data_IF_237336352902
#
_entry.id   IF_237336352902
#
_cell.length_a   1.000
_cell.length_b   1.000
_cell.length_c   1.000
_cell.angle_alpha   90.00
_cell.angle_beta   90.00
_cell.angle_gamma   90.00
#
_symmetry.space_group_name_H-M   'P 1'
#
loop_
_entity.id
_entity.type
_entity.pdbx_description
1 polymer ?
#
# COMPACT_ATOMS: atom_id res chain seq x y z
N UNK A 1 -0.49 11.82 11.65
CA UNK A 1 -0.38 12.48 9.93
C UNK A 1 -1.23 13.68 10.04
N UNK A 2 -0.64 14.56 9.65
CA UNK A 2 -1.25 15.99 9.75
C UNK A 2 -1.84 15.68 7.57
N UNK A 3 -3.32 16.65 7.62
CA UNK A 3 -3.30 16.51 6.30
C UNK A 3 -2.05 17.21 4.66
N UNK A 4 -1.32 17.76 5.85
CA UNK A 4 -0.12 18.55 5.08
C UNK A 4 1.07 17.50 4.56
N UNK A 5 1.15 16.51 5.62
CA UNK A 5 1.85 15.40 5.18
C UNK A 5 1.56 15.18 4.11
N UNK A 6 0.29 14.74 3.43
CA UNK A 6 0.24 14.04 1.80
C UNK A 6 0.39 14.85 0.54
N UNK A 7 0.40 15.78 0.61
CA UNK A 7 0.27 17.26 0.17
C UNK A 7 1.77 17.46 -0.67
N UNK A 8 2.69 17.24 1.03
CA UNK A 8 4.58 17.26 0.59
C UNK A 8 4.91 15.91 -0.56
N UNK A 9 4.12 14.72 0.36
CA UNK A 9 4.36 13.55 -0.22
C UNK A 9 4.22 13.24 -2.44
N UNK A 10 3.01 14.10 -2.57
CA UNK A 10 2.45 13.90 -3.66
C UNK A 10 3.74 14.80 -4.79
N UNK A 11 3.52 15.96 -3.92
CA UNK A 11 4.41 16.87 -4.85
C UNK A 11 6.01 16.63 -5.14
N UNK A 12 6.59 15.29 -3.93
CA UNK A 12 8.22 15.09 -4.38
C UNK A 12 7.77 13.56 -5.01
N UNK A 13 6.80 13.41 -5.19
CA UNK A 13 6.45 12.29 -6.07
C UNK A 13 6.23 12.42 -7.73
N UNK A 14 5.42 13.62 -7.79
CA UNK A 14 5.57 14.38 -9.10
C UNK A 14 6.74 14.82 -9.59
N UNK A 15 7.63 15.15 -8.51
CA UNK A 15 8.99 16.22 -9.47
C UNK A 15 9.89 15.01 -9.79
N UNK A 16 10.34 13.81 -8.90
CA UNK A 16 11.02 12.70 -8.90
C UNK A 16 10.46 11.72 -10.39
N UNK A 17 8.87 12.07 -10.41
CA UNK A 17 8.08 11.20 -12.56
C UNK A 17 8.85 12.46 -13.03
N UNK A 18 8.90 13.10 -13.21
CA UNK A 18 9.19 14.69 -14.27
C UNK A 18 11.00 14.56 -14.27
N UNK A 19 11.50 14.34 -13.50
CA UNK A 19 13.08 14.44 -13.69
C UNK A 19 13.68 12.84 -13.90
N UNK A 20 12.93 12.29 -13.75
CA UNK A 20 12.99 10.53 -14.37
C UNK A 20 12.73 10.55 -16.12
N UNK A 21 11.72 11.41 -16.45
CA UNK A 21 11.31 11.62 -18.20
C UNK A 21 12.11 12.44 -18.71
N UNK A 22 12.41 13.55 -18.27
CA UNK A 22 13.44 14.85 -18.53
C UNK A 22 14.91 14.06 -18.81
N UNK A 23 15.16 13.20 -18.18
CA UNK A 23 16.45 12.70 -18.22
C UNK A 23 16.75 11.50 -19.23
N UNK A 24 15.54 10.64 -19.41
CA UNK A 24 15.53 9.90 -20.47
C UNK A 24 15.02 10.32 -21.32
N UNK A 25 14.84 12.03 -21.58
CA UNK A 25 14.06 12.45 -22.91
C UNK A 25 15.70 13.04 -23.09
N UNK A 26 16.23 13.37 -22.50
CA UNK A 26 17.72 14.19 -22.76
C UNK A 26 18.67 12.49 -23.19
N UNK A 27 18.52 11.27 -22.26
CA UNK A 27 19.15 10.53 -22.83
C UNK A 27 18.89 9.89 -24.56
N UNK A 28 17.48 10.19 -24.76
CA UNK A 28 16.78 9.71 -25.92
C UNK A 28 17.85 10.72 -27.08
N UNK A 29 18.30 11.84 -26.84
CA UNK A 29 18.32 12.84 -27.73
C UNK A 29 20.17 12.49 -27.72
N UNK A 30 20.24 11.94 -27.25
CA UNK A 30 22.17 10.92 -27.33
C UNK A 30 22.09 10.16 -28.75
N UNK A 31 23.09 10.46 -29.10
CA UNK A 31 23.04 9.61 -30.63
C UNK A 31 22.82 8.35 -30.61
N UNK A 32 22.52 7.54 -31.43
CA UNK A 32 22.45 5.88 -32.03
C UNK A 32 23.91 5.47 -31.65
N UNK A 33 24.29 5.47 -30.35
CA UNK A 33 25.42 4.95 -30.01
C UNK A 33 25.37 3.82 -31.03
N UNK A 34 27.07 3.39 -31.57
CA UNK A 34 26.92 2.48 -32.47
C UNK A 34 26.76 1.10 -31.28
N UNK A 35 26.43 -0.07 -32.13
CA UNK A 35 26.12 -1.48 -31.31
C UNK A 35 27.24 -1.62 -30.18
N UNK A 36 28.66 -1.36 -30.87
CA UNK A 36 29.70 -1.44 -30.37
C UNK A 36 30.00 -0.76 -28.73
N UNK A 37 29.48 0.46 -28.92
CA UNK A 37 29.47 1.47 -27.62
C UNK A 37 28.90 1.11 -27.03
N UNK A 38 27.32 0.69 -27.21
CA UNK A 38 26.34 0.45 -26.47
C UNK A 38 26.76 -1.16 -25.47
N UNK A 39 27.37 -2.06 -25.96
CA UNK A 39 27.54 -3.23 -25.77
C UNK A 39 29.00 -2.73 -24.42
N UNK A 40 29.50 -2.01 -24.87
CA UNK A 40 30.57 -1.67 -23.71
C UNK A 40 30.23 -0.66 -22.57
N UNK A 41 29.33 0.16 -22.86
CA UNK A 41 28.53 0.65 -21.85
C UNK A 41 27.52 -0.32 -20.94
N UNK A 42 26.88 -1.26 -21.50
CA UNK A 42 26.24 -2.15 -20.93
C UNK A 42 27.45 -3.15 -19.95
N UNK A 43 28.71 -3.85 -20.03
CA UNK A 43 29.45 -4.20 -19.68
C UNK A 43 29.50 -3.48 -18.59
N UNK A 44 30.67 -2.29 -18.56
CA UNK A 44 30.87 -1.15 -17.59
C UNK A 44 29.42 -1.42 -16.49
N UNK A 45 28.13 -0.84 -17.23
CA UNK A 45 27.50 -1.13 -15.89
C UNK A 45 26.78 -2.02 -15.33
N UNK A 46 27.18 -2.83 -16.00
CA UNK A 46 26.74 -4.31 -15.60
C UNK A 46 28.28 -4.83 -14.25
N UNK A 47 28.91 -4.50 -14.06
CA UNK A 47 30.71 -4.80 -13.68
C UNK A 47 29.93 -3.30 -12.54
N UNK A 48 29.66 -2.59 -12.64
CA UNK A 48 29.82 -0.98 -11.77
C UNK A 48 28.54 -1.77 -10.55
N UNK A 49 27.25 -2.06 -11.50
CA UNK A 49 26.37 -2.10 -10.27
C UNK A 49 25.83 -3.39 -9.40
N UNK A 50 27.01 -4.73 -9.82
CA UNK A 50 27.29 -5.68 -8.93
C UNK A 50 25.90 -6.80 -8.72
N UNK A 51 24.84 -6.30 -9.79
CA UNK A 51 23.55 -6.89 -9.94
C UNK A 51 23.96 -8.70 -10.65
N UNK A 52 23.45 -9.50 -9.41
CA UNK A 52 23.63 -10.53 -9.95
C UNK A 52 22.94 -11.27 -11.09
N UNK A 53 23.68 -11.87 -12.50
CA UNK A 53 22.72 -12.34 -13.60
C UNK A 53 21.34 -12.77 -14.00
N UNK A 54 20.55 -13.28 -12.36
CA UNK A 54 19.65 -13.28 -12.67
C UNK A 54 18.60 -12.38 -11.78
N UNK A 55 18.54 -11.96 -13.32
CA UNK A 55 18.36 -10.32 -13.09
C UNK A 55 16.16 -9.96 -12.35
N UNK A 56 15.81 -10.25 -11.64
CA UNK A 56 14.65 -10.31 -10.90
C UNK A 56 14.39 -10.61 -9.12
N UNK A 57 14.05 -9.22 -8.31
CA UNK A 57 14.25 -9.49 -6.97
C UNK A 57 12.63 -10.05 -6.75
N UNK A 58 12.98 -11.12 -6.26
CA UNK A 58 11.52 -12.39 -6.04
C UNK A 58 10.43 -11.67 -5.75
N UNK A 59 9.23 -11.78 -6.39
CA UNK A 59 8.15 -11.24 -6.78
C UNK A 59 7.36 -11.14 -5.15
N UNK A 60 7.80 -11.57 -4.38
CA UNK A 60 7.62 -11.55 -3.00
C UNK A 60 7.62 -10.77 -1.85
N UNK A 61 8.84 -10.10 -2.73
CA UNK A 61 9.76 -9.34 -1.58
C UNK A 61 8.92 -7.53 -2.51
N UNK A 62 7.98 -7.36 -3.25
CA UNK A 62 7.58 -6.27 -3.85
C UNK A 62 6.72 -6.33 -3.60
N UNK A 63 5.46 -6.52 -3.14
CA UNK A 63 4.38 -6.76 -2.32
C UNK A 63 4.03 -7.52 -1.53
N UNK A 64 4.57 -6.99 -0.34
CA UNK A 64 3.98 -7.35 1.24
C UNK A 64 2.53 -7.27 1.52
N UNK A 65 1.74 -8.32 1.43
CA UNK A 65 0.50 -8.45 1.03
C UNK A 65 -0.30 -8.01 2.34
N UNK A 66 -0.96 -6.82 2.21
CA UNK A 66 -1.75 -6.44 3.37
C UNK A 66 -2.77 -6.57 4.04
N UNK A 67 -2.97 -8.20 3.15
CA UNK A 67 -4.19 -8.39 3.36
C UNK A 67 -4.42 -8.93 4.63
N UNK A 68 -3.10 -9.35 5.73
CA UNK A 68 -3.38 -9.65 7.07
C UNK A 68 -3.80 -8.79 8.33
N UNK A 69 -3.91 -7.40 7.61
CA UNK A 69 -4.23 -6.16 8.38
C UNK A 69 -5.75 -5.47 8.34
N UNK A 70 -6.09 -6.06 7.13
CA UNK A 70 -7.63 -5.95 7.19
C UNK A 70 -8.46 -6.82 7.85
N UNK A 71 -8.36 -8.33 7.77
CA UNK A 71 -8.89 -9.62 8.22
C UNK A 71 -9.19 -8.81 9.49
N UNK A 72 -7.69 -8.45 10.78
CA UNK A 72 -8.10 -8.29 11.97
C UNK A 72 -8.87 -7.31 12.54
N UNK A 73 -9.23 -6.05 11.57
CA UNK A 73 -9.59 -4.81 11.77
C UNK A 73 -11.35 -5.04 11.66
N UNK A 74 -11.65 -6.05 10.27
CA UNK A 74 -12.80 -6.72 10.29
C UNK A 74 -13.55 -7.48 10.98
N UNK A 75 -13.08 -8.68 11.56
CA UNK A 75 -13.02 -9.50 12.77
C UNK A 75 -13.39 -8.23 14.24
N UNK A 76 -12.28 -7.40 14.63
CA UNK A 76 -12.98 -6.43 15.35
C UNK A 76 -14.11 -6.11 15.83
N UNK A 77 -14.25 -5.45 14.21
CA UNK A 77 -15.25 -4.52 14.31
C UNK A 77 -17.01 -5.58 14.35
N UNK A 78 -16.83 -6.96 13.73
CA UNK A 78 -18.15 -7.70 13.56
C UNK A 78 -18.11 -7.98 15.19
N UNK A 79 -16.89 -8.30 16.30
CA UNK A 79 -17.11 -8.64 17.57
C UNK A 79 -17.75 -7.52 17.94
N UNK A 80 -17.43 -6.31 18.19
CA UNK A 80 -17.88 -4.95 18.82
C UNK A 80 -19.50 -4.86 18.31
N UNK A 81 -19.98 -4.98 16.92
CA UNK A 81 -21.48 -4.96 16.66
C UNK A 81 -22.24 -5.78 17.13
N UNK A 82 -21.31 -6.67 17.09
CA UNK A 82 -22.00 -8.43 18.04
C UNK A 82 -22.92 -7.77 19.28
N UNK A 83 -21.52 -7.45 20.24
CA UNK A 83 -22.18 -6.87 21.62
C UNK A 83 -22.81 -5.64 21.74
N UNK A 84 -22.90 -4.60 20.69
CA UNK A 84 -23.66 -3.85 20.99
C UNK A 84 -24.98 -4.17 20.58
N UNK A 85 -25.25 -5.24 19.88
CA UNK A 85 -27.06 -5.62 19.44
C UNK A 85 -27.24 -6.47 20.42
N UNK A 86 -26.49 -7.45 21.26
CA UNK A 86 -26.77 -8.29 22.89
C UNK A 86 -27.12 -7.46 23.74
N UNK A 87 -26.50 -6.20 24.30
CA UNK A 87 -26.59 -5.26 25.02
C UNK A 87 -27.46 -4.66 24.76
N UNK A 88 -28.15 -3.69 23.47
CA UNK A 88 -29.10 -3.56 23.53
C UNK A 88 -30.04 -4.26 23.58
N UNK A 89 -30.25 -5.77 22.91
CA UNK A 89 -31.59 -6.14 22.92
C UNK A 89 -31.90 -6.74 24.85
N UNK A 90 -30.75 -6.77 25.02
CA UNK A 90 -31.07 -7.36 26.91
C UNK A 90 -31.67 -5.69 27.22
N UNK A 91 -30.85 -4.45 27.04
CA UNK A 91 -31.38 -3.48 28.11
C UNK A 91 -32.97 -2.94 27.14
N UNK A 92 -33.43 -3.56 26.43
CA UNK A 92 -34.52 -3.25 25.31
C UNK A 92 -35.32 -4.36 25.95
N UNK A 93 -34.78 -5.53 26.45
CA UNK A 93 -35.36 -6.58 26.85
C UNK A 93 -36.25 -6.46 28.35
N UNK A 94 -35.05 -5.69 28.93
CA UNK A 94 -35.31 -5.04 30.30
C UNK A 94 -36.52 -4.34 30.54
N UNK A 95 -36.10 -3.31 29.67
CA UNK A 95 -36.92 -2.20 29.77
C UNK A 95 -38.76 -2.77 29.55
N UNK A 96 -38.89 -3.78 28.00
CA UNK A 96 -40.11 -4.13 27.95
C UNK A 96 -41.08 -5.59 28.47
N UNK A 97 -40.45 -5.83 28.92
CA UNK A 97 -40.52 -7.40 29.46
C UNK A 97 -40.46 -7.30 30.92
N UNK A 98 -39.46 -6.37 31.66
CA UNK A 98 -39.83 -6.31 32.69
C UNK A 98 -40.94 -5.30 33.84
N UNK A 99 -41.68 -5.15 32.70
CA UNK A 99 -43.22 -4.48 33.15
C UNK A 99 -44.42 -4.96 33.13
N UNK A 100 -44.50 -6.56 33.59
CA UNK A 100 -45.90 -7.31 33.43
C UNK A 100 -45.74 -7.28 35.22
N UNK A 101 -45.85 -6.12 35.94
CA UNK A 101 -46.87 -6.95 37.11
C UNK A 101 -48.00 -7.33 36.59
N UNK A 102 -47.92 -8.85 36.56
CA UNK A 102 -49.35 -10.05 36.50
C UNK A 102 -50.01 -9.43 38.03
N UNK A 103 -51.12 -8.72 37.47
CA UNK A 103 -52.25 -8.82 38.99
C UNK A 103 -53.25 -9.16 38.21
N UNK A 104 -53.57 -10.12 39.50
CA UNK A 104 -55.13 -11.51 39.22
C UNK A 104 -55.92 -10.05 39.36
#
# INVERSE_FOLDING_TARGET
MSPNDRTNAWERYVAAKQRAFAEEESAAAEEPRTLEELEEAIAKAAEFSGIPETGMPPRSTVHPSSSGSWSRWFYRALVAIFFCLVAGLIWWGNQNHGGTPGNS
#
